data_IF_191423928405
#
_entry.id   IF_191423928405
#
_cell.length_a   1.000
_cell.length_b   1.000
_cell.length_c   1.000
_cell.angle_alpha   90.00
_cell.angle_beta   90.00
_cell.angle_gamma   90.00
#
_symmetry.space_group_name_H-M   'P 1'
#
loop_
_entity.id
_entity.type
_entity.pdbx_description
1 polymer ?
#
# COMPACT_ATOMS: atom_id res chain seq x y z
N UNK A 1 15.44 11.81 13.33
CA UNK A 1 14.19 12.67 13.27
C UNK A 1 13.27 11.90 13.08
N UNK A 2 12.30 11.16 13.70
CA UNK A 2 11.16 10.38 13.02
C UNK A 2 10.32 10.84 11.73
N UNK A 3 10.20 10.40 11.23
CA UNK A 3 9.27 10.43 9.72
C UNK A 3 8.16 10.80 9.93
N UNK A 4 7.47 11.85 9.51
CA UNK A 4 5.80 12.11 9.56
C UNK A 4 5.31 11.35 8.78
N UNK A 5 3.74 10.81 9.48
CA UNK A 5 3.05 9.56 8.49
C UNK A 5 1.93 10.35 7.69
N UNK A 6 2.29 9.90 6.41
CA UNK A 6 2.06 11.04 5.08
C UNK A 6 0.97 10.01 4.65
N UNK A 7 -0.15 8.82 4.89
CA UNK A 7 -0.97 8.48 5.11
C UNK A 7 -1.23 7.30 5.25
N UNK A 8 -2.69 6.38 5.73
CA UNK A 8 -2.66 5.00 5.76
C UNK A 8 -3.97 4.54 4.88
N UNK A 9 -3.47 2.90 4.32
CA UNK A 9 -4.29 2.04 3.75
C UNK A 9 -4.77 1.18 4.29
N UNK A 10 -5.80 1.02 4.29
CA UNK A 10 -6.45 -0.69 4.60
C UNK A 10 -6.70 -1.38 3.50
N UNK A 11 -6.01 -2.32 3.31
CA UNK A 11 -6.38 -3.19 2.21
C UNK A 11 -6.47 -4.84 2.75
N UNK A 12 -8.02 -5.44 2.36
CA UNK A 12 -8.28 -6.70 2.99
C UNK A 12 -7.56 -7.53 1.93
N UNK A 13 -6.28 -8.55 2.17
CA UNK A 13 -5.85 -9.71 1.36
C UNK A 13 -5.67 -10.75 2.24
N UNK A 14 -6.16 -12.28 1.71
CA UNK A 14 -5.60 -13.52 2.47
C UNK A 14 -4.23 -13.18 1.94
N UNK A 15 -3.34 -13.42 3.34
CA UNK A 15 -2.15 -14.31 3.79
C UNK A 15 -1.09 -14.83 2.58
N UNK A 16 -0.11 -13.56 2.42
CA UNK A 16 0.87 -13.80 1.33
C UNK A 16 0.44 -13.43 -0.35
N UNK A 17 -0.79 -12.77 -0.34
CA UNK A 17 -1.08 -12.19 -1.47
C UNK A 17 -0.87 -10.84 -1.67
N UNK A 18 0.15 -10.18 -0.96
CA UNK A 18 0.52 -9.10 -1.94
C UNK A 18 1.31 -9.00 -2.62
N UNK A 19 0.58 -8.41 -4.14
CA UNK A 19 1.60 -8.59 -4.89
C UNK A 19 0.98 -6.92 -6.12
N UNK A 20 2.18 -6.73 -6.66
CA UNK A 20 1.34 -5.31 -7.11
C UNK A 20 0.42 -5.07 -8.21
N UNK A 21 -0.27 -6.40 -8.42
CA UNK A 21 -1.33 -6.88 -8.77
C UNK A 21 -2.58 -5.74 -8.48
N UNK A 22 -4.03 -5.60 -8.66
CA UNK A 22 -5.06 -4.74 -8.32
C UNK A 22 -5.41 -5.63 -7.25
N UNK A 23 -5.77 -5.06 -5.51
CA UNK A 23 -5.63 -3.34 -5.86
C UNK A 23 -4.46 -3.11 -4.76
N UNK A 24 -3.34 -3.89 -4.75
CA UNK A 24 -2.36 -3.72 -4.12
C UNK A 24 -1.78 -2.19 -4.61
N UNK A 25 -1.02 -2.83 -5.68
CA UNK A 25 -0.15 -1.60 -6.96
C UNK A 25 -0.94 0.02 -7.23
N UNK A 26 -2.12 -0.35 -7.77
CA UNK A 26 -3.04 0.98 -7.51
C UNK A 26 -2.95 1.49 -6.20
N UNK A 27 -3.39 1.27 -5.30
CA UNK A 27 -3.28 2.21 -3.98
C UNK A 27 -2.46 2.34 -3.49
N UNK A 28 -1.05 1.14 -3.20
CA UNK A 28 0.29 1.92 -3.11
C UNK A 28 0.96 3.17 -4.47
N UNK A 29 0.82 3.01 -5.60
CA UNK A 29 1.51 3.78 -6.18
C UNK A 29 0.88 5.76 -6.65
N UNK A 30 -0.46 5.27 -5.89
CA UNK A 30 -1.39 6.91 -5.84
C UNK A 30 -0.89 7.48 -4.70
N UNK A 31 0.11 7.03 -3.67
CA UNK A 31 1.24 7.37 -3.00
C UNK A 31 2.28 7.37 -3.46
N UNK A 32 2.61 7.08 -3.77
CA UNK A 32 4.26 6.65 -4.57
C UNK A 32 4.84 6.02 -3.96
N UNK A 33 4.99 4.83 -3.39
CA UNK A 33 5.26 3.78 -2.54
C UNK A 33 5.61 2.53 -2.87
N UNK A 34 4.72 1.82 -4.30
CA UNK A 34 4.92 0.80 -5.12
C UNK A 34 6.07 0.85 -6.03
#
# INVERSE_FOLDING_TARGET
MAKKVVGMIKLQLPAGKATPAPPVGPALGQHGVN
#
